data_IF_181779438547
#
_entry.id   IF_181779438547
#
_cell.length_a   1.000
_cell.length_b   1.000
_cell.length_c   1.000
_cell.angle_alpha   90.00
_cell.angle_beta   90.00
_cell.angle_gamma   90.00
#
_symmetry.space_group_name_H-M   'P 1'
#
loop_
_entity.id
_entity.type
_entity.pdbx_description
1 polymer ?
#
# COMPACT_ATOMS: atom_id res chain seq x y z
N UNK A 1 -1.76 16.19 -1.92
CA UNK A 1 -1.42 15.00 -2.57
C UNK A 1 0.08 13.79 -1.94
N UNK A 2 -0.40 13.30 -1.70
CA UNK A 2 1.08 12.52 -1.29
C UNK A 2 1.44 11.67 -2.52
N UNK A 3 2.77 11.70 -2.90
CA UNK A 3 3.01 10.96 -4.31
C UNK A 3 2.91 9.90 -3.93
N UNK A 4 2.33 9.10 -4.20
CA UNK A 4 2.09 7.46 -4.76
C UNK A 4 3.39 6.86 -5.29
N UNK A 5 4.30 6.32 -4.94
CA UNK A 5 5.00 4.98 -5.22
C UNK A 5 4.55 4.42 -6.34
N UNK A 6 5.34 4.39 -7.83
CA UNK A 6 5.43 3.39 -8.82
C UNK A 6 4.96 1.69 -7.97
N UNK A 7 5.96 1.57 -7.14
CA UNK A 7 5.81 0.57 -6.31
C UNK A 7 4.09 0.35 -5.59
N UNK A 8 3.84 1.45 -5.26
CA UNK A 8 2.43 1.10 -4.17
C UNK A 8 1.29 0.79 -4.97
N UNK A 9 1.49 1.52 -6.51
CA UNK A 9 0.10 1.74 -7.16
C UNK A 9 0.43 -0.48 -7.65
N UNK A 10 1.46 -0.79 -7.91
CA UNK A 10 1.33 -2.22 -8.35
C UNK A 10 0.84 -3.16 -7.57
N UNK A 11 1.47 -2.76 -5.67
CA UNK A 11 0.62 -3.73 -4.69
C UNK A 11 -0.81 -3.48 -4.82
N UNK A 12 -0.89 -2.35 -4.75
CA UNK A 12 -2.70 -1.86 -4.76
C UNK A 12 -3.67 -3.05 -5.98
N UNK A 13 -2.96 -3.02 -6.88
CA UNK A 13 -3.30 -3.99 -8.20
C UNK A 13 -3.06 -5.12 -8.04
N UNK A 14 -2.40 -5.78 -6.88
CA UNK A 14 -2.22 -7.16 -7.26
C UNK A 14 -3.18 -7.32 -6.16
N UNK A 15 -3.10 -6.98 -5.02
CA UNK A 15 -4.23 -6.98 -3.66
C UNK A 15 -5.66 -6.90 -4.66
N UNK A 16 -5.91 -5.93 -5.39
CA UNK A 16 -7.20 -6.05 -5.95
C UNK A 16 -7.68 -6.98 -7.21
N UNK A 17 -6.81 -7.74 -7.80
CA UNK A 17 -6.54 -8.69 -8.57
C UNK A 17 -6.72 -10.32 -7.98
N UNK A 18 -6.15 -9.90 -6.34
CA UNK A 18 -6.30 -11.27 -5.64
C UNK A 18 -7.59 -11.33 -4.87
N UNK A 19 -8.27 -10.75 -4.43
CA UNK A 19 -9.54 -10.01 -4.21
C UNK A 19 -10.43 -10.81 -5.27
N UNK A 20 -10.30 -9.96 -6.52
CA UNK A 20 -11.22 -10.41 -7.74
C UNK A 20 -10.92 -12.28 -7.97
N UNK A 21 -9.75 -12.29 -7.73
CA UNK A 21 -9.35 -13.97 -8.64
C UNK A 21 -10.01 -14.84 -7.45
N UNK A 22 -9.79 -14.56 -5.74
CA UNK A 22 -10.86 -14.82 -4.62
C UNK A 22 -12.23 -15.09 -5.10
N UNK A 23 -12.85 -14.36 -5.44
CA UNK A 23 -14.04 -14.10 -5.72
C UNK A 23 -14.93 -15.22 -6.84
N UNK A 24 -14.12 -15.28 -8.20
CA UNK A 24 -14.02 -16.02 -9.28
C UNK A 24 -13.84 -17.45 -8.73
N UNK A 25 -12.81 -18.16 -7.86
CA UNK A 25 -12.60 -18.58 -7.37
C UNK A 25 -13.34 -19.75 -6.43
N UNK A 26 -14.59 -18.83 -5.71
CA UNK A 26 -15.79 -19.47 -4.53
C UNK A 26 -16.34 -20.30 -5.78
N UNK A 27 -16.72 -19.96 -6.63
CA UNK A 27 -18.04 -20.52 -7.55
C UNK A 27 -17.81 -21.38 -8.01
N UNK A 28 -16.12 -21.36 -8.50
CA UNK A 28 -15.86 -22.76 -9.64
C UNK A 28 -15.53 -24.00 -8.41
N UNK A 29 -14.74 -23.61 -7.38
CA UNK A 29 -14.33 -24.29 -6.06
C UNK A 29 -15.31 -24.97 -5.48
N UNK A 30 -16.37 -24.19 -5.20
CA UNK A 30 -17.85 -24.68 -4.70
C UNK A 30 -19.10 -25.48 -5.63
N UNK A 31 -18.58 -25.75 -6.66
CA UNK A 31 -19.16 -26.97 -7.81
C UNK A 31 -19.95 -28.07 -6.83
N UNK A 32 -20.53 -28.14 -5.85
CA UNK A 32 -21.31 -29.08 -5.45
C UNK A 32 -21.41 -30.25 -6.23
N UNK A 33 -21.09 -30.27 -7.52
CA UNK A 33 -21.33 -31.49 -8.19
C UNK A 33 -20.20 -32.42 -8.33
N UNK A 34 -18.91 -32.11 -8.12
CA UNK A 34 -18.05 -33.32 -8.16
C UNK A 34 -17.60 -33.79 -7.22
N UNK A 35 -17.71 -35.21 -6.89
CA UNK A 35 -18.02 -36.42 -5.92
C UNK A 35 -16.79 -36.40 -4.89
N UNK A 36 -15.69 -35.42 -4.80
CA UNK A 36 -14.60 -35.07 -4.24
C UNK A 36 -14.73 -34.10 -3.09
N UNK A 37 -15.30 -34.17 -1.86
CA UNK A 37 -15.12 -33.41 -0.61
C UNK A 37 -14.48 -32.65 -0.23
N UNK A 38 -12.68 -33.17 -0.42
CA UNK A 38 -11.77 -32.92 0.25
C UNK A 38 -10.25 -33.15 -0.65
N UNK A 39 -9.83 -32.47 -1.44
CA UNK A 39 -9.09 -32.77 -2.40
C UNK A 39 -8.20 -31.30 -1.69
N UNK A 40 -6.50 -31.90 -1.22
CA UNK A 40 -6.10 -30.57 -0.39
C UNK A 40 -5.57 -29.78 -1.33
N UNK A 41 -5.58 -29.80 -2.80
CA UNK A 41 -5.21 -29.08 -3.47
C UNK A 41 -6.05 -27.69 -3.40
N UNK A 42 -7.44 -27.84 -3.26
CA UNK A 42 -8.82 -26.76 -3.10
C UNK A 42 -8.08 -25.77 -1.86
N UNK A 43 -7.79 -26.08 -1.00
CA UNK A 43 -7.18 -24.71 0.15
C UNK A 43 -6.06 -24.38 -0.34
N UNK A 44 -5.30 -25.27 -1.37
CA UNK A 44 -3.81 -24.78 -1.37
C UNK A 44 -3.82 -23.61 -2.27
N UNK A 45 -4.82 -23.63 -3.32
CA UNK A 45 -4.81 -22.57 -4.46
C UNK A 45 -5.07 -21.27 -3.43
N UNK A 46 -6.14 -21.34 -2.75
CA UNK A 46 -6.71 -20.04 -1.84
C UNK A 46 -5.49 -19.72 -1.00
N UNK A 47 -4.79 -20.72 -0.11
CA UNK A 47 -4.24 -19.69 0.41
C UNK A 47 -2.55 -19.48 -0.33
N UNK A 48 -2.14 -20.05 -1.83
CA UNK A 48 -1.34 -19.50 -2.56
C UNK A 48 -1.56 -17.92 -2.89
N UNK A 49 -3.12 -17.67 -3.52
CA UNK A 49 -3.17 -16.32 -3.53
C UNK A 49 -3.54 -15.25 -2.32
N UNK A 50 -3.23 -15.42 -1.30
CA UNK A 50 -3.60 -15.12 0.09
C UNK A 50 -1.98 -14.71 0.13
N UNK A 51 -1.37 -15.66 0.30
CA UNK A 51 0.61 -15.71 0.32
C UNK A 51 0.90 -14.76 -0.63
N UNK A 52 0.25 -14.92 -1.76
CA UNK A 52 0.81 -13.69 -2.90
C UNK A 52 0.23 -12.15 -2.44
N UNK A 53 -0.99 -11.93 -2.04
CA UNK A 53 -1.78 -10.89 -1.24
C UNK A 53 -0.77 -10.23 0.02
N UNK A 54 -0.49 -11.24 1.04
CA UNK A 54 0.70 -10.62 1.86
C UNK A 54 1.86 -10.72 1.37
N UNK A 55 2.55 -10.51 0.38
CA UNK A 55 3.51 -10.30 0.08
C UNK A 55 3.76 -8.78 -0.61
N UNK A 56 2.54 -8.83 -1.47
CA UNK A 56 1.98 -7.25 -1.95
C UNK A 56 2.26 -6.58 -1.09
N UNK A 57 0.83 -6.72 0.10
CA UNK A 57 0.42 -5.71 1.21
C UNK A 57 2.27 -5.77 1.97
N UNK A 58 2.98 -6.49 2.53
CA UNK A 58 4.35 -6.34 2.61
C UNK A 58 5.49 -5.61 1.94
N UNK A 59 5.41 -5.63 0.99
CA UNK A 59 6.34 -4.69 0.37
C UNK A 59 5.38 -3.38 0.07
N UNK A 60 4.08 -3.00 0.03
CA UNK A 60 3.71 -1.51 -0.20
C UNK A 60 4.27 -0.97 1.54
N UNK A 61 3.83 -2.04 2.22
CA UNK A 61 4.08 -1.00 3.89
C UNK A 61 5.75 -1.12 4.24
N UNK A 62 6.72 -1.74 3.72
CA UNK A 62 7.85 -1.23 3.60
C UNK A 62 8.17 -0.14 2.88
N UNK A 63 7.73 -0.07 1.77
CA UNK A 63 8.23 1.08 0.90
C UNK A 63 7.33 2.66 1.45
N UNK A 64 6.50 2.67 2.57
CA UNK A 64 5.47 3.33 3.41
C UNK A 64 6.80 3.88 4.45
N UNK A 65 7.19 2.67 5.07
CA UNK A 65 7.81 3.37 6.27
C UNK A 65 9.19 3.66 5.56
N UNK A 66 9.90 3.88 4.84
CA UNK A 66 11.11 4.79 4.67
C UNK A 66 10.81 6.13 4.21
N UNK A 67 9.52 6.35 4.09
CA UNK A 67 9.30 8.04 3.72
C UNK A 67 9.30 8.70 5.05
N UNK A 68 10.69 9.36 5.56
CA UNK A 68 10.88 10.13 6.55
C UNK A 68 9.73 11.40 6.26
N UNK A 69 9.41 12.03 7.33
CA UNK A 69 8.43 13.33 7.30
C UNK A 69 9.24 14.43 7.25
N UNK A 70 9.40 15.28 5.92
CA UNK A 70 9.76 16.20 6.16
C UNK A 70 10.07 17.06 7.48
N UNK A 71 11.57 17.47 8.18
CA UNK A 71 11.93 17.91 9.01
C UNK A 71 10.81 19.42 9.27
N UNK A 72 10.13 19.10 10.67
CA UNK A 72 8.90 20.78 10.76
C UNK A 72 10.23 21.86 11.32
N UNK A 73 10.42 22.35 10.03
CA UNK A 73 11.02 23.70 10.50
C UNK A 73 12.25 24.03 10.78
N UNK A 74 13.12 23.38 9.73
CA UNK A 74 14.57 24.03 9.11
C UNK A 74 13.81 25.61 8.92
N UNK A 75 14.56 26.56 9.08
CA UNK A 75 14.09 27.95 9.30
C UNK A 75 15.33 28.30 8.37
N UNK A 76 14.18 29.36 6.77
CA UNK A 76 15.64 29.38 5.48
C UNK A 76 16.33 30.52 6.91
N UNK A 77 17.62 29.97 5.89
CA UNK A 77 19.09 30.79 6.10
C UNK A 77 18.79 32.40 5.82
N UNK A 78 18.08 32.85 4.88
CA UNK A 78 17.85 34.33 5.06
C UNK A 78 17.02 34.78 6.18
N UNK A 79 16.53 34.46 7.03
CA UNK A 79 15.92 34.87 8.35
C UNK A 79 16.83 35.14 9.51
N UNK A 80 18.24 34.71 9.39
CA UNK A 80 19.51 34.78 10.24
C UNK A 80 20.19 35.98 9.56
N UNK A 81 20.15 36.18 8.79
CA UNK A 81 20.70 38.18 8.02
C UNK A 81 20.29 38.37 7.69
N UNK A 82 18.51 39.01 8.30
CA UNK A 82 18.14 40.18 8.01
C UNK A 82 18.12 41.62 9.07
N UNK A 83 19.10 42.57 9.26
CA UNK A 83 19.40 43.70 10.02
C UNK A 83 18.39 44.38 9.82
N UNK A 84 17.54 44.60 10.73
CA UNK A 84 16.96 45.96 11.37
C UNK A 84 15.74 46.08 10.17
N UNK A 85 14.76 45.61 10.63
CA UNK A 85 13.45 45.94 9.62
C UNK A 85 12.73 47.01 11.40
N UNK A 86 12.03 47.73 11.49
CA UNK A 86 11.96 48.24 13.06
C UNK A 86 9.89 48.88 11.99
N UNK A 87 10.02 48.45 11.55
CA UNK A 87 8.13 48.72 10.84
C UNK A 87 7.88 47.97 10.48
N UNK A 88 7.73 46.36 10.50
CA UNK A 88 7.15 45.36 10.01
C UNK A 88 5.82 44.69 10.97
N UNK A 89 5.36 45.52 11.68
CA UNK A 89 3.89 45.42 12.48
C UNK A 89 2.59 46.33 12.16
N UNK A 90 2.82 47.14 11.45
CA UNK A 90 1.31 47.81 10.72
C UNK A 90 1.29 47.72 9.55
N UNK A 91 0.34 46.63 9.08
CA UNK A 91 -0.90 46.41 8.17
C UNK A 91 -1.40 45.37 8.70
#
# INVERSE_FOLDING_TARGET
>A
MQRQSTIQRWCDRVIEAGWLLALALIPIYFNLLSSRHFEPDKATTLRAIVLVMIAAWLIRVLDGFGSRPPAPDAPPPDAASSPGNPFGGLW
#
